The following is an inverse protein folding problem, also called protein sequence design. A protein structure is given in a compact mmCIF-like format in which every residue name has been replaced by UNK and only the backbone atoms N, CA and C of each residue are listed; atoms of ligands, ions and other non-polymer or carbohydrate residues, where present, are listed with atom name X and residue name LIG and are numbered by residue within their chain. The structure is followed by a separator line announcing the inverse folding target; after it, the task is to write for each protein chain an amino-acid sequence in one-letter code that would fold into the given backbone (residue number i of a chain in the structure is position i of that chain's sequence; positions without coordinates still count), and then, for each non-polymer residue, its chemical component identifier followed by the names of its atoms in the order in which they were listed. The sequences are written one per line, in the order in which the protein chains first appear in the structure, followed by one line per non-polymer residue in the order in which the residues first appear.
data_IF_492140413309
#
_entry.id   IF_492140413309
#
_cell.length_a   1.000
_cell.length_b   1.000
_cell.length_c   1.000
_cell.angle_alpha   90.00
_cell.angle_beta   90.00
_cell.angle_gamma   90.00
#
_symmetry.space_group_name_H-M   'P 1'
#
loop_
_entity.id
_entity.type
_entity.pdbx_description
1 polymer ?
#
# COMPACT_ATOMS: atom_id res chain seq x y z
N UNK A 1 -21.70 -3.91 -24.80
CA UNK A 1 -21.19 -4.52 -24.37
C UNK A 1 -20.54 -4.57 -24.02
N UNK A 2 -21.06 -4.47 -24.38
CA UNK A 2 -20.48 -4.83 -23.99
C UNK A 2 -19.34 -4.72 -23.62
N UNK A 3 -19.35 -4.65 -23.71
CA UNK A 3 -18.93 -5.26 -22.89
C UNK A 3 -18.23 -5.60 -23.02
N UNK A 4 -18.45 -5.36 -23.38
CA UNK A 4 -17.61 -5.72 -22.98
C UNK A 4 -17.08 -6.01 -22.64
N UNK A 5 -17.50 -6.19 -22.58
CA UNK A 5 -16.36 -6.29 -22.55
C UNK A 5 -15.81 -5.81 -22.21
N UNK A 6 -15.98 -6.10 -22.48
CA UNK A 6 -14.76 -5.78 -21.96
C UNK A 6 -14.35 -6.70 -21.36
N UNK A 7 -13.84 -6.16 -21.08
CA UNK A 7 -13.28 -6.21 -20.62
C UNK A 7 -12.49 -6.79 -20.46
N UNK A 8 -12.96 -6.74 -20.25
CA UNK A 8 -12.22 -6.78 -20.12
C UNK A 8 -11.24 -7.29 -20.13
N UNK A 9 -10.86 -7.59 -20.32
CA UNK A 9 -9.98 -7.76 -20.23
C UNK A 9 -9.12 -7.41 -19.80
N UNK A 10 -9.41 -7.76 -19.90
CA UNK A 10 -7.56 -7.90 -18.92
C UNK A 10 -8.07 -6.33 -17.86
N UNK A 11 -8.48 -6.22 -16.68
CA UNK A 11 -8.95 -5.84 -15.58
C UNK A 11 -7.59 -4.88 -14.67
N UNK A 12 -7.78 -3.63 -15.45
CA UNK A 12 -7.18 -2.43 -15.03
C UNK A 12 -8.07 -2.14 -13.99
N UNK A 13 -8.00 -1.70 -12.70
CA UNK A 13 -8.55 -1.06 -11.83
C UNK A 13 -8.70 0.41 -12.44
N UNK A 14 -10.42 0.71 -11.85
CA UNK A 14 -10.82 2.28 -12.46
C UNK A 14 -9.85 3.16 -11.91
N UNK A 15 -9.49 4.36 -12.29
CA UNK A 15 -8.66 5.26 -11.47
C UNK A 15 -9.61 6.07 -10.60
N UNK A 16 -10.47 6.31 -11.31
CA UNK A 16 -11.63 6.82 -9.68
C UNK A 16 -12.82 6.18 -9.17
N UNK A 17 -12.94 4.64 -9.36
CA UNK A 17 -13.45 3.69 -8.80
C UNK A 17 -12.41 3.37 -7.22
N UNK A 18 -13.88 2.31 -6.95
CA UNK A 18 -13.50 2.14 -5.15
C UNK A 18 -13.10 0.05 -5.29
N UNK A 19 -12.48 -0.04 -4.38
CA UNK A 19 -12.32 -1.71 -4.33
C UNK A 19 -13.26 -2.13 -3.25
N UNK A 20 -13.57 -3.26 -3.75
CA UNK A 20 -14.89 -4.19 -2.68
C UNK A 20 -14.05 -5.69 -1.73
N UNK A 21 -13.31 -5.56 -1.65
CA UNK A 21 -12.16 -6.43 -0.99
C UNK A 21 -10.98 -6.37 -1.64
N UNK A 22 -10.11 -6.52 -0.26
CA UNK A 22 -8.76 -6.98 -0.08
C UNK A 22 -8.38 -8.01 0.19
N UNK A 23 -7.12 -8.57 -0.67
CA UNK A 23 -6.43 -9.48 0.12
C UNK A 23 -5.06 -9.60 0.47
N UNK A 24 -4.14 -8.33 0.55
CA UNK A 24 -3.35 -8.47 0.88
C UNK A 24 -2.74 -7.26 0.58
N UNK A 25 -1.93 -6.67 1.42
CA UNK A 25 -1.37 -5.00 0.65
C UNK A 25 0.11 -4.73 1.50
N UNK A 26 1.12 -4.50 0.76
CA UNK A 26 2.37 -4.38 1.62
C UNK A 26 2.61 -2.83 1.09
N UNK A 27 3.16 -2.31 1.96
CA UNK A 27 4.03 -0.82 1.89
C UNK A 27 4.97 -0.52 2.38
N UNK A 28 6.12 -0.43 1.50
CA UNK A 28 7.72 -0.31 1.84
C UNK A 28 8.11 0.93 1.62
N UNK A 29 8.79 1.93 2.69
CA UNK A 29 8.97 3.26 2.67
C UNK A 29 10.44 3.00 3.14
N UNK A 30 11.26 3.76 2.72
CA UNK A 30 12.87 3.92 2.74
C UNK A 30 13.44 5.04 2.82
N UNK A 31 14.32 5.59 3.69
CA UNK A 31 14.95 6.25 3.59
C UNK A 31 16.02 5.96 4.05
N UNK A 32 17.29 7.10 4.49
CA UNK A 32 18.46 7.56 4.28
C UNK A 32 18.81 6.69 5.39
N UNK A 33 18.15 6.46 6.67
CA UNK A 33 18.38 6.25 8.10
C UNK A 33 17.31 4.81 8.44
N UNK A 34 16.27 4.84 7.57
CA UNK A 34 15.36 3.71 8.29
C UNK A 34 14.30 3.29 7.04
N UNK A 35 14.53 1.54 7.27
CA UNK A 35 13.37 1.36 6.12
C UNK A 35 11.95 0.51 7.06
N UNK A 36 11.15 0.66 6.52
CA UNK A 36 9.76 0.44 7.33
C UNK A 36 8.87 -0.20 6.08
N UNK A 37 8.54 -1.22 6.80
CA UNK A 37 7.12 -1.73 5.93
C UNK A 37 5.86 -2.18 6.86
N UNK A 38 4.87 -1.44 6.14
CA UNK A 38 3.44 -2.53 6.64
C UNK A 38 2.47 -2.83 5.87
N UNK A 39 1.98 -4.24 6.35
CA UNK A 39 1.43 -5.07 5.23
C UNK A 39 -0.17 -5.44 6.64
N UNK A 40 -0.70 -5.18 5.35
CA UNK A 40 -2.20 -5.81 5.77
C UNK A 40 -2.31 -7.07 5.20
N UNK A 41 -2.93 -8.41 5.76
CA UNK A 41 -3.42 -9.30 5.36
C UNK A 41 -4.91 -9.43 6.36
N UNK A 42 -5.42 -10.08 4.88
CA UNK A 42 -7.02 -10.25 5.28
C UNK A 42 -7.26 -11.89 4.92
N UNK A 43 -8.27 -12.40 6.02
CA UNK A 43 -8.19 -14.04 6.10
C UNK A 43 -9.86 -13.78 6.74
N UNK A 44 -10.75 -14.08 6.84
CA UNK A 44 -12.03 -14.95 7.07
C UNK A 44 -12.51 -13.51 7.66
N UNK A 45 -12.42 -12.17 6.86
CA UNK A 45 -13.17 -10.81 7.70
C UNK A 45 -12.56 -10.20 8.65
N UNK A 46 -11.13 -10.92 8.71
CA UNK A 46 -10.13 -9.65 9.89
C UNK A 46 -9.47 -9.12 8.78
N UNK A 47 -8.57 -8.57 8.87
CA UNK A 47 -7.41 -7.63 8.74
C UNK A 47 -6.48 -7.43 9.54
N UNK A 48 -5.33 -8.17 9.39
CA UNK A 48 -4.43 -7.96 10.70
C UNK A 48 -2.94 -6.74 9.90
N UNK A 49 -2.95 -5.64 10.71
CA UNK A 49 -2.23 -4.81 10.58
C UNK A 49 -0.50 -4.43 11.11
N UNK A 50 0.18 -5.31 10.19
CA UNK A 50 1.65 -5.28 10.75
C UNK A 50 2.32 -3.82 10.53
N UNK A 51 3.45 -3.84 11.47
CA UNK A 51 4.59 -2.84 11.43
C UNK A 51 5.85 -3.70 11.52
N UNK A 52 6.43 -3.23 10.54
CA UNK A 52 8.13 -4.27 10.37
C UNK A 52 9.03 -3.02 9.89
N UNK A 53 10.52 -3.34 10.96
CA UNK A 53 11.22 -2.30 10.57
C UNK A 53 12.77 -3.35 10.20
N UNK A 54 13.40 -2.49 9.49
CA UNK A 54 14.50 -3.55 9.14
C UNK A 54 15.72 -3.15 10.18
N UNK A 55 16.29 -4.03 10.78
CA UNK A 55 17.52 -3.89 11.73
C UNK A 55 18.61 -4.56 10.99
N UNK A 56 19.88 -3.59 11.48
CA UNK A 56 21.27 -4.01 11.18
C UNK A 56 21.62 -5.20 11.79
N UNK A 57 22.29 -6.32 11.49
CA UNK A 57 22.84 -7.14 12.04
C UNK A 57 24.15 -8.00 11.93
N UNK A 58 24.37 -8.49 11.99
CA UNK A 58 25.71 -8.73 11.87
C UNK A 58 26.23 -9.41 10.24
N UNK A 59 25.36 -10.14 9.67
CA UNK A 59 25.05 -11.04 8.31
C UNK A 59 23.90 -9.82 7.55
N UNK A 60 23.65 -8.62 7.99
CA UNK A 60 23.06 -7.44 6.98
C UNK A 60 22.10 -7.29 7.37
N UNK A 61 20.71 -7.29 7.22
CA UNK A 61 19.33 -6.66 8.10
C UNK A 61 18.63 -7.65 8.28
N UNK A 62 17.60 -8.11 9.37
CA UNK A 62 16.84 -8.38 9.34
C UNK A 62 15.43 -7.89 9.61
N UNK A 63 14.54 -8.47 9.20
CA UNK A 63 13.06 -7.55 9.06
C UNK A 63 12.33 -8.30 10.09
N UNK A 64 11.86 -7.15 11.62
CA UNK A 64 11.12 -7.57 12.75
C UNK A 64 10.11 -6.97 12.87
N UNK A 65 9.13 -7.99 13.26
CA UNK A 65 7.77 -7.47 13.57
C UNK A 65 7.63 -6.31 14.81
N UNK A 66 7.35 -5.39 14.72
CA UNK A 66 7.43 -4.18 16.12
C UNK A 66 5.89 -4.45 16.20
N UNK A 67 4.87 -4.14 15.49
CA UNK A 67 3.65 -4.03 16.13
C UNK A 67 2.31 -4.96 15.45
N UNK A 68 1.37 -5.03 15.48
CA UNK A 68 0.41 -5.55 14.86
C UNK A 68 -0.92 -5.91 15.65
N UNK A 69 -2.46 -5.15 14.87
CA UNK A 69 -3.57 -5.39 15.20
C UNK A 69 -4.25 -5.94 13.75
N UNK A 70 -5.39 -6.48 15.12
CA UNK A 70 -6.71 -6.26 13.92
C UNK A 70 -7.56 -5.66 13.50
N UNK A 71 -8.10 -5.83 12.69
CA UNK A 71 -9.56 -4.75 12.43
C UNK A 71 -9.98 -5.42 11.45
N UNK A 72 -11.27 -4.94 11.38
CA UNK A 72 -12.17 -5.54 10.37
C UNK A 72 -12.08 -5.38 8.52
N UNK A 73 -12.29 -6.44 8.04
CA UNK A 73 -11.99 -6.49 6.85
C UNK A 73 -12.22 -4.84 5.97
N UNK A 74 -14.01 -4.85 6.39
CA UNK A 74 -14.76 -3.88 5.68
C UNK A 74 -14.30 -2.67 5.84
N UNK A 75 -14.26 -2.72 7.39
CA UNK A 75 -13.20 -1.39 7.75
C UNK A 75 -12.18 -0.74 7.54
N UNK A 76 -10.95 -1.47 6.85
CA UNK A 76 -10.05 -1.44 6.01
C UNK A 76 -10.17 -1.04 4.93
N UNK A 77 -11.23 -1.88 4.04
CA UNK A 77 -11.45 -1.62 2.81
C UNK A 77 -12.14 -0.10 2.25
N UNK A 78 -13.14 0.13 3.44
CA UNK A 78 -13.52 1.42 3.39
C UNK A 78 -12.68 2.66 3.33
N UNK A 79 -11.88 2.69 4.62
CA UNK A 79 -10.46 3.44 4.87
C UNK A 79 -9.47 3.52 3.79
N UNK A 80 -9.64 2.44 2.98
CA UNK A 80 -8.44 2.76 1.70
C UNK A 80 -9.15 3.29 0.63
N UNK A 81 -10.41 2.90 0.76
CA UNK A 81 -10.94 3.79 -0.65
C UNK A 81 -11.32 5.11 -0.08
N UNK A 82 -11.63 5.82 0.81
CA UNK A 82 -11.33 7.12 1.55
C UNK A 82 -10.48 7.56 1.22
N UNK A 83 -8.97 6.74 0.69
CA UNK A 83 -7.51 7.28 0.37
C UNK A 83 -7.37 7.83 -1.43
N UNK A 84 -8.71 7.02 -1.57
CA UNK A 84 -8.68 6.80 -3.17
C UNK A 84 -7.40 5.67 -3.75
N UNK A 85 -7.21 5.01 -2.90
CA UNK A 85 -6.14 3.13 -2.96
C UNK A 85 -6.22 2.70 -5.12
N UNK A 86 -7.25 3.05 -5.38
CA UNK A 86 -7.33 2.25 -6.93
C UNK A 86 -6.89 3.70 -7.84
N UNK A 87 -6.56 4.81 -7.24
CA UNK A 87 -6.26 5.32 -8.29
C UNK A 87 -5.11 5.64 -8.42
N UNK A 88 -4.39 4.80 -7.44
CA UNK A 88 -2.97 4.72 -7.45
C UNK A 88 -2.10 4.14 -8.11
N UNK A 89 -2.66 3.23 -8.57
CA UNK A 89 -2.39 1.93 -9.03
C UNK A 89 -1.93 2.54 -10.57
N UNK A 90 -0.50 2.40 -11.10
CA UNK A 90 0.30 2.69 -12.43
C UNK A 90 1.32 3.90 -11.48
N UNK A 91 0.97 4.75 -10.54
CA UNK A 91 1.70 5.51 -10.06
C UNK A 91 3.14 5.39 -10.19
N UNK A 92 3.80 5.98 -10.81
CA UNK A 92 5.35 6.28 -10.94
C UNK A 92 5.96 7.68 -10.45
N UNK A 93 6.27 7.76 -9.11
CA UNK A 93 6.98 9.17 -9.25
C UNK A 93 8.48 9.53 -9.18
N UNK A 94 8.40 10.05 -10.31
CA UNK A 94 10.04 9.81 -10.43
C UNK A 94 10.63 11.20 -9.41
N UNK A 95 11.62 11.06 -9.30
CA UNK A 95 12.76 12.39 -8.06
C UNK A 95 12.67 13.29 -8.98
N UNK A 96 12.23 13.93 -7.67
CA UNK A 96 12.68 15.31 -8.24
C UNK A 96 13.64 16.48 -8.36
N UNK A 97 13.94 16.99 -9.61
CA UNK A 97 15.14 17.19 -9.96
C UNK A 97 15.80 18.16 -8.24
N UNK A 98 17.19 18.36 -8.38
CA UNK A 98 17.77 19.54 -6.77
C UNK A 98 17.36 18.76 -5.66
N UNK A 99 16.82 17.04 -5.70
CA UNK A 99 16.71 16.43 -4.33
C UNK A 99 17.35 15.56 -4.57
N UNK A 100 18.41 15.62 -3.25
CA UNK A 100 19.57 14.78 -3.28
C UNK A 100 19.26 13.40 -2.89
N UNK A 101 18.84 13.33 -1.32
CA UNK A 101 17.90 12.12 -0.69
C UNK A 101 16.43 12.50 -0.19
N UNK A 102 16.41 11.59 -0.67
CA UNK A 102 14.77 11.17 0.15
C UNK A 102 13.97 10.06 0.25
N UNK A 103 13.08 10.19 0.10
CA UNK A 103 12.04 8.78 0.61
C UNK A 103 10.97 8.25 -0.86
N UNK A 104 11.67 7.05 -0.44
CA UNK A 104 10.77 6.17 -1.48
C UNK A 104 9.83 5.14 -1.12
N UNK A 105 8.85 5.22 -1.93
CA UNK A 105 7.62 4.12 -1.67
C UNK A 105 7.53 3.00 -2.20
N UNK A 106 7.08 1.94 -2.06
CA UNK A 106 6.90 1.03 -2.84
C UNK A 106 5.59 0.17 -2.56
N UNK A 107 4.38 0.23 -3.29
CA UNK A 107 3.09 -0.49 -2.85
C UNK A 107 2.43 -0.99 -3.70
N UNK A 108 2.22 -2.69 -3.33
CA UNK A 108 1.27 -3.76 -3.92
C UNK A 108 0.80 -4.09 -3.16
N UNK A 109 -0.71 -3.79 -4.01
CA UNK A 109 -1.68 -4.49 -3.12
C UNK A 109 -2.61 -5.61 -4.30
N UNK A 110 -3.28 -6.80 -3.48
CA UNK A 110 -3.69 -7.69 -4.38
C UNK A 110 -5.69 -7.32 -3.62
N UNK A 111 -6.21 -7.10 -4.69
CA UNK A 111 -7.32 -6.63 -4.32
C UNK A 111 -8.84 -7.40 -5.30
N UNK A 112 -9.87 -7.37 -5.02
CA UNK A 112 -11.36 -7.67 -5.87
C UNK A 112 -11.06 -8.66 -6.46
N UNK A 113 -10.63 -9.90 -5.52
CA UNK A 113 -10.24 -11.32 -5.69
C UNK A 113 -8.63 -11.61 -7.15
N UNK A 114 -7.98 -10.61 -6.99
CA UNK A 114 -7.07 -10.82 -7.99
C UNK A 114 -6.31 -9.63 -8.57
N UNK A 115 -6.80 -9.14 -9.12
CA UNK A 115 -6.40 -7.47 -9.61
C UNK A 115 -5.27 -7.05 -8.61
N UNK A 116 -4.30 -6.18 -9.00
CA UNK A 116 -3.13 -6.35 -8.65
C UNK A 116 -2.88 -4.43 -8.63
N UNK A 117 -2.59 -3.62 -7.89
CA UNK A 117 -2.41 -2.49 -7.60
C UNK A 117 -1.16 -2.09 -6.94
N UNK A 118 -0.30 -1.64 -8.12
CA UNK A 118 1.31 -1.00 -7.89
C UNK A 118 1.60 0.27 -8.03
N UNK A 119 2.53 1.09 -7.10
CA UNK A 119 2.45 2.36 -7.37
C UNK A 119 4.04 2.27 -6.59
N UNK A 120 4.59 3.30 -6.88
CA UNK A 120 5.96 3.89 -6.53
C UNK A 120 6.32 4.99 -6.68
N UNK A 121 7.10 5.40 -5.71
CA UNK A 121 7.96 6.86 -6.09
C UNK A 121 9.32 6.95 -5.39
N UNK A 122 9.99 8.08 -5.44
CA UNK A 122 10.85 9.00 -5.12
C UNK A 122 10.69 10.45 -4.79
N UNK A 123 10.40 10.89 -3.47
CA UNK A 123 10.19 11.84 -3.22
C UNK A 123 8.82 12.64 -3.88
N UNK A 124 8.21 11.58 -4.24
CA UNK A 124 7.07 11.96 -5.01
C UNK A 124 5.82 10.84 -4.79
N UNK A 125 4.63 11.35 -4.47
CA UNK A 125 3.92 10.48 -3.92
C UNK A 125 2.18 11.08 -4.40
N UNK A 126 1.60 9.50 -4.21
CA UNK A 126 0.20 9.77 -5.24
C UNK A 126 -0.71 10.84 -4.14
N UNK A 127 -1.60 11.21 -4.15
CA UNK A 127 -2.39 11.79 -3.52
C UNK A 127 -2.84 11.24 -2.39
N UNK A 128 -3.05 11.77 -1.07
CA UNK A 128 -3.56 11.14 -0.05
C UNK A 128 -2.56 10.20 1.15
N UNK A 129 -1.66 10.10 0.35
CA UNK A 129 -0.20 9.34 0.60
C UNK A 129 -0.21 9.17 2.35
N UNK A 130 0.00 10.84 2.21
CA UNK A 130 0.37 11.06 3.87
C UNK A 130 -0.68 10.73 4.86
N UNK A 131 -2.16 10.42 4.38
CA UNK A 131 -3.16 10.38 4.99
C UNK A 131 -3.33 8.86 5.41
N UNK A 132 -2.98 7.88 4.38
CA UNK A 132 -2.70 6.93 4.44
C UNK A 132 -1.78 6.30 5.49
N UNK A 133 -0.58 6.84 5.60
CA UNK A 133 0.67 6.71 6.19
C UNK A 133 0.06 7.08 8.12
N UNK A 134 -0.70 7.79 7.90
CA UNK A 134 -0.94 8.46 9.17
C UNK A 134 -2.08 7.64 9.69
N UNK A 135 -2.51 7.36 9.07
CA UNK A 135 -3.77 6.53 9.53
C UNK A 135 -3.17 4.86 10.00
N UNK A 136 -2.06 4.49 8.96
CA UNK A 136 -1.84 2.96 9.51
C UNK A 136 -1.19 3.36 11.39
N UNK A 137 -0.11 4.47 11.11
CA UNK A 137 0.66 4.54 12.41
C UNK A 137 -0.21 4.65 13.22
N UNK A 138 -1.89 5.34 13.28
CA UNK A 138 -2.53 5.90 14.39
C UNK A 138 -3.46 3.99 14.75
N UNK A 139 -4.02 3.69 13.72
CA UNK A 139 -3.94 1.69 14.44
C UNK A 139 -3.08 1.43 14.57
N UNK A 140 -2.11 1.56 14.66
CA UNK A 140 -1.02 0.73 15.38
C UNK A 140 -0.57 1.44 16.79
N UNK A 141 -0.68 1.92 17.24
CA UNK A 141 -0.37 2.90 18.42
C UNK A 141 -1.63 2.07 19.58
#
# INVERSE_FOLDING_TARGET
MSMNGRFKDNIRPERSGTITSLEKLVLHISGMRMTEEYEITVEGGAAAVSYYVFRCVENGFERALEKRVELGADEVVEKLNSFGLLSWNGFRGDHPRGVRDGIMFRLEAVVDGGAVIRADGSENFPKHFKELTFWLRGVLN
#
